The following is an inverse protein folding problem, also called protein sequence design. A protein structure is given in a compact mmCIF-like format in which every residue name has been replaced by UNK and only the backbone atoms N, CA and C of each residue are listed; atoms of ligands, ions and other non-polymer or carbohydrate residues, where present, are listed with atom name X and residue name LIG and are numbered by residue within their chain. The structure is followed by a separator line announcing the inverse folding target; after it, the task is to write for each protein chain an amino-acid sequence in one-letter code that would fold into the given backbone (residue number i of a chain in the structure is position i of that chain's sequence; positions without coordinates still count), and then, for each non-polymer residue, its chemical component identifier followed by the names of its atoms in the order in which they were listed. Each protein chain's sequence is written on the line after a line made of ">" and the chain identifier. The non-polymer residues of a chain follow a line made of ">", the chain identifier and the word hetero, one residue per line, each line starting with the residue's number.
data_IF_174718435137
#
_entry.id   IF_174718435137
#
_cell.length_a   1.000
_cell.length_b   1.000
_cell.length_c   1.000
_cell.angle_alpha   90.00
_cell.angle_beta   90.00
_cell.angle_gamma   90.00
#
_symmetry.space_group_name_H-M   'P 1'
#
loop_
_entity.id
_entity.type
_entity.pdbx_description
1 polymer ?
#
# COMPACT_ATOMS: atom_id res chain seq x y z
N UNK A 1 26.46 -9.30 0.74
CA UNK A 1 24.93 -10.18 0.09
C UNK A 1 24.05 -10.33 1.53
N UNK A 2 22.59 -10.45 0.87
CA UNK A 2 21.10 -9.88 1.54
C UNK A 2 21.31 -11.32 2.92
N UNK A 3 20.65 -10.70 4.13
CA UNK A 3 20.34 -11.47 5.17
C UNK A 3 19.52 -12.70 4.58
N UNK A 4 18.55 -12.62 3.56
CA UNK A 4 17.83 -13.84 3.40
C UNK A 4 18.45 -14.36 2.03
N UNK A 5 19.52 -14.26 1.58
CA UNK A 5 19.81 -14.88 0.55
C UNK A 5 19.59 -14.36 -0.48
N UNK A 6 18.31 -13.53 -0.51
CA UNK A 6 17.61 -12.89 -2.25
C UNK A 6 18.67 -12.24 -2.97
N UNK A 7 18.42 -11.83 -4.34
CA UNK A 7 19.19 -10.92 -5.26
C UNK A 7 19.00 -9.86 -4.93
N UNK A 8 19.56 -8.78 -5.13
CA UNK A 8 19.09 -7.58 -4.94
C UNK A 8 17.74 -7.20 -6.07
N UNK A 9 17.17 -8.01 -6.73
CA UNK A 9 15.94 -7.67 -7.27
C UNK A 9 14.84 -8.57 -7.57
N UNK A 10 15.29 -9.08 -5.61
CA UNK A 10 14.04 -10.34 -5.56
C UNK A 10 13.03 -9.51 -4.78
N UNK A 11 11.94 -9.80 -4.86
CA UNK A 11 11.16 -9.45 -3.89
C UNK A 11 11.18 -10.56 -2.97
N UNK A 12 10.47 -10.26 -1.71
CA UNK A 12 10.37 -11.14 -0.68
C UNK A 12 8.94 -12.23 -0.97
N UNK A 13 9.00 -13.62 -0.34
CA UNK A 13 7.78 -13.94 -1.13
C UNK A 13 6.40 -13.42 -0.66
N UNK A 14 5.40 -12.82 -1.67
CA UNK A 14 4.58 -12.20 -1.23
C UNK A 14 3.29 -13.19 -0.87
N UNK A 15 2.00 -12.93 -0.23
CA UNK A 15 1.03 -13.85 -0.46
C UNK A 15 -0.45 -12.56 0.35
N UNK A 16 -1.00 -12.76 -1.45
CA UNK A 16 -2.20 -12.27 -1.09
C UNK A 16 -3.70 -12.68 -0.85
N UNK A 17 -4.39 -12.66 0.03
CA UNK A 17 -5.39 -13.71 0.64
C UNK A 17 -7.06 -12.53 0.38
N UNK A 18 -7.31 -12.45 -0.96
CA UNK A 18 -8.76 -12.06 -0.87
C UNK A 18 -9.86 -12.45 -0.03
N UNK A 19 -10.70 -11.60 0.47
CA UNK A 19 -11.95 -11.90 0.92
C UNK A 19 -11.60 -12.63 2.77
N UNK A 20 -10.75 -11.91 3.58
CA UNK A 20 -9.93 -12.62 4.74
C UNK A 20 -11.03 -12.19 5.85
N UNK A 21 -11.79 -10.69 5.76
CA UNK A 21 -12.21 -10.55 6.84
C UNK A 21 -13.90 -10.42 6.72
N UNK A 22 -14.72 -11.38 7.27
CA UNK A 22 -15.73 -11.94 6.31
C UNK A 22 -16.79 -10.52 6.45
N UNK A 23 -16.95 -9.56 7.47
CA UNK A 23 -17.99 -8.25 7.26
C UNK A 23 -17.73 -7.20 6.08
N UNK A 24 -16.39 -7.07 5.74
CA UNK A 24 -15.75 -6.08 5.10
C UNK A 24 -16.01 -5.99 3.56
N UNK A 25 -16.75 -5.51 2.92
CA UNK A 25 -17.32 -5.11 1.56
C UNK A 25 -15.99 -5.57 0.80
N UNK A 26 -14.98 -5.59 0.95
CA UNK A 26 -13.53 -5.96 0.48
C UNK A 26 -12.50 -6.47 1.66
N UNK A 27 -11.65 -7.62 1.53
CA UNK A 27 -10.56 -7.60 2.16
C UNK A 27 -9.55 -8.08 1.72
N UNK A 28 -8.16 -8.00 2.32
CA UNK A 28 -7.14 -8.40 2.12
C UNK A 28 -5.99 -8.65 3.08
N UNK A 29 -5.55 -10.03 3.46
CA UNK A 29 -4.53 -10.33 4.24
C UNK A 29 -3.18 -10.39 3.22
N UNK A 30 -2.06 -9.39 3.70
CA UNK A 30 -0.87 -9.46 2.51
C UNK A 30 0.25 -9.89 3.42
N UNK A 31 1.19 -10.35 2.76
CA UNK A 31 2.40 -10.66 3.22
C UNK A 31 3.95 -10.51 2.26
N UNK A 32 4.64 -9.91 2.60
CA UNK A 32 5.60 -9.55 2.46
C UNK A 32 6.82 -10.37 3.20
N UNK A 33 7.41 -11.55 2.85
CA UNK A 33 8.08 -12.05 3.77
C UNK A 33 7.00 -12.03 5.40
N UNK A 34 7.98 -11.12 6.24
CA UNK A 34 7.49 -11.62 7.65
C UNK A 34 6.76 -9.99 8.12
N UNK A 35 6.56 -9.52 7.30
CA UNK A 35 5.63 -8.41 7.06
C UNK A 35 4.31 -8.70 6.99
N UNK A 36 3.04 -8.65 7.76
CA UNK A 36 1.97 -8.99 7.70
C UNK A 36 0.97 -7.98 8.21
N UNK A 37 0.00 -7.89 7.23
CA UNK A 37 -1.04 -6.87 7.29
C UNK A 37 -2.60 -7.04 6.44
N UNK A 38 -3.39 -6.96 7.75
CA UNK A 38 -4.76 -7.04 6.82
C UNK A 38 -5.31 -5.38 6.51
N UNK A 39 -5.90 -5.50 5.16
CA UNK A 39 -6.12 -4.52 4.37
C UNK A 39 -8.29 -4.66 4.65
N UNK A 40 -8.86 -3.52 5.36
CA UNK A 40 -10.35 -4.12 5.28
C UNK A 40 -11.10 -2.37 4.41
N UNK A 41 -11.81 -3.08 3.75
CA UNK A 41 -12.43 -2.10 2.66
C UNK A 41 -14.34 -1.36 3.53
N UNK A 42 -14.37 -0.59 3.80
CA UNK A 42 -16.00 -0.56 4.50
C UNK A 42 -16.75 0.71 3.47
N UNK A 43 -17.68 0.43 2.65
CA UNK A 43 -18.40 1.27 2.02
C UNK A 43 -19.62 2.02 3.24
N UNK A 44 -19.35 3.89 3.08
CA UNK A 44 -20.32 4.11 3.28
C UNK A 44 -21.48 5.15 2.62
N UNK A 45 -22.74 5.25 2.08
CA UNK A 45 -23.64 5.48 1.30
C UNK A 45 -23.18 7.32 1.99
N UNK A 46 -22.44 8.01 2.43
CA UNK A 46 -22.13 9.30 2.49
C UNK A 46 -20.95 9.87 2.16
N UNK A 47 -20.95 10.75 1.99
CA UNK A 47 -19.14 12.00 1.39
C UNK A 47 -19.01 12.47 3.04
N UNK A 48 -17.39 12.71 2.79
CA UNK A 48 -17.16 14.16 4.04
C UNK A 48 -17.95 15.68 3.40
N UNK A 49 -18.69 16.12 4.71
CA UNK A 49 -18.83 17.43 3.87
C UNK A 49 -18.31 18.21 2.69
N UNK A 50 -17.23 18.21 2.82
CA UNK A 50 -16.35 18.93 1.97
C UNK A 50 -16.82 18.60 0.16
N UNK A 51 -17.54 17.43 -0.09
CA UNK A 51 -17.80 16.91 -0.97
C UNK A 51 -19.57 16.24 -1.30
N UNK A 52 -20.06 17.16 -0.62
CA UNK A 52 -21.68 17.25 -0.44
C UNK A 52 -22.23 17.53 -1.68
N UNK A 53 -23.44 17.45 -2.23
CA UNK A 53 -23.56 18.19 -3.81
C UNK A 53 -22.79 18.19 -5.02
N UNK A 54 -21.42 17.48 -4.83
CA UNK A 54 -20.56 17.79 -5.74
C UNK A 54 -20.68 16.28 -6.76
N UNK A 55 -21.29 14.96 -6.67
CA UNK A 55 -21.63 14.02 -7.76
C UNK A 55 -20.60 13.48 -7.12
N UNK A 56 -19.30 13.51 -6.63
CA UNK A 56 -18.32 12.61 -6.13
C UNK A 56 -18.38 11.77 -5.41
N UNK A 57 -17.64 10.58 -4.88
CA UNK A 57 -17.34 9.58 -3.76
C UNK A 57 -15.68 10.35 -3.16
N UNK A 58 -15.44 9.06 -2.37
CA UNK A 58 -14.21 9.44 -1.67
C UNK A 58 -13.58 8.32 -1.09
N UNK A 59 -12.14 7.84 -1.15
CA UNK A 59 -11.54 7.43 -0.70
C UNK A 59 -10.60 7.40 0.43
N UNK A 60 -10.56 7.25 1.86
CA UNK A 60 -9.42 7.46 2.68
C UNK A 60 -9.12 6.24 3.42
N UNK A 61 -7.79 6.50 3.91
CA UNK A 61 -7.88 5.23 4.95
C UNK A 61 -7.13 5.45 6.25
N UNK A 62 -6.81 4.43 7.00
CA UNK A 62 -6.66 4.30 8.05
C UNK A 62 -5.64 3.35 8.42
N UNK A 63 -4.69 3.92 8.94
CA UNK A 63 -3.55 2.66 9.48
C UNK A 63 -2.85 2.91 10.88
N UNK A 64 -2.69 1.31 11.30
CA UNK A 64 -2.16 1.13 12.62
C UNK A 64 -1.28 0.08 12.74
N UNK A 65 -0.60 0.05 13.83
CA UNK A 65 -0.17 -1.45 13.79
C UNK A 65 -0.20 -1.85 15.55
N UNK A 66 -0.29 -3.50 15.49
CA UNK A 66 -0.47 -4.21 16.87
C UNK A 66 0.47 -3.62 17.50
N UNK A 67 0.20 -3.73 18.88
CA UNK A 67 1.40 -3.57 20.03
C UNK A 67 2.81 -4.57 19.99
N UNK A 68 2.31 -5.59 19.41
CA UNK A 68 3.45 -6.87 19.26
C UNK A 68 3.80 -6.89 17.82
N UNK A 69 3.46 -5.78 16.94
CA UNK A 69 4.03 -6.28 15.81
C UNK A 69 5.82 -6.14 15.24
N UNK A 70 5.98 -5.17 16.28
CA UNK A 70 7.51 -5.21 16.74
C UNK A 70 8.24 -5.92 17.45
N UNK A 71 9.39 -6.05 17.41
CA UNK A 71 10.42 -6.88 18.87
C UNK A 71 10.14 -6.34 20.06
N UNK A 72 9.86 -5.20 20.17
CA UNK A 72 9.50 -4.57 21.23
C UNK A 72 7.99 -3.83 21.53
N UNK A 73 7.49 -4.06 22.16
CA UNK A 73 5.81 -3.64 22.70
C UNK A 73 5.66 -2.04 22.36
N UNK A 74 5.26 -1.68 21.07
CA UNK A 74 4.76 -0.37 21.48
C UNK A 74 3.45 -0.30 21.86
N UNK A 75 3.57 1.04 22.45
CA UNK A 75 1.58 1.62 23.25
C UNK A 75 0.94 2.01 21.98
N UNK A 76 -0.17 1.74 22.66
CA UNK A 76 -1.64 1.95 21.70
C UNK A 76 -1.57 2.95 21.32
N UNK A 77 -1.67 4.07 20.00
CA UNK A 77 -2.08 5.31 20.02
C UNK A 77 -2.98 6.40 20.54
N UNK A 78 -4.03 4.89 20.29
CA UNK A 78 -5.58 5.12 20.65
C UNK A 78 -5.22 5.65 22.50
N UNK A 79 -4.86 4.75 23.30
CA UNK A 79 -4.15 5.10 24.60
C UNK A 79 -3.48 6.23 24.84
N UNK A 80 -2.86 6.37 23.87
CA UNK A 80 -1.84 8.50 24.19
C UNK A 80 -3.18 9.36 23.52
N UNK A 81 -4.19 9.10 23.10
CA UNK A 81 -5.37 10.05 22.22
C UNK A 81 -4.71 11.13 21.33
N UNK A 82 -4.00 10.27 21.04
CA UNK A 82 -3.11 11.09 19.48
C UNK A 82 -2.10 10.08 18.41
N UNK A 83 -2.75 10.02 17.08
CA UNK A 83 -2.22 9.66 16.40
C UNK A 83 -0.28 10.18 16.24
N UNK A 84 0.97 9.07 15.84
CA UNK A 84 1.96 9.66 15.45
C UNK A 84 1.90 10.42 14.09
N UNK A 85 3.24 11.54 13.81
CA UNK A 85 2.39 11.97 12.63
C UNK A 85 3.32 11.42 11.26
N UNK A 86 3.99 10.19 11.37
CA UNK A 86 4.00 8.88 10.82
C UNK A 86 2.44 8.31 10.44
N UNK A 87 2.27 7.82 11.33
CA UNK A 87 0.91 7.23 11.23
C UNK A 87 0.19 8.34 10.22
N UNK A 88 0.01 9.41 10.26
CA UNK A 88 -0.94 10.38 9.74
C UNK A 88 -0.32 10.23 8.14
N UNK A 89 1.08 10.20 7.63
CA UNK A 89 1.63 10.46 6.34
C UNK A 89 1.23 8.93 6.22
N UNK A 90 1.03 8.08 6.47
CA UNK A 90 0.85 6.88 5.87
C UNK A 90 -0.57 6.26 5.55
N UNK A 91 -1.54 7.21 6.30
CA UNK A 91 -2.51 7.24 5.98
C UNK A 91 -3.25 7.95 4.78
N UNK A 92 -2.48 8.94 4.73
CA UNK A 92 -2.64 10.21 3.25
C UNK A 92 -1.82 9.61 2.03
N UNK A 93 -0.94 8.98 2.72
CA UNK A 93 0.04 8.23 1.37
C UNK A 93 -1.18 7.09 0.52
N UNK A 94 -1.89 5.85 1.84
CA UNK A 94 -2.29 4.80 0.93
C UNK A 94 -3.99 5.77 0.49
N UNK A 95 -4.42 7.27 1.19
CA UNK A 95 -5.44 6.70 0.72
C UNK A 95 -5.16 7.75 -0.81
N UNK A 96 -4.20 8.80 -1.14
CA UNK A 96 -3.68 9.13 -1.86
C UNK A 96 -3.70 8.12 -3.36
N UNK A 97 -2.60 7.04 -3.01
CA UNK A 97 -2.93 6.13 -3.70
C UNK A 97 -4.01 5.41 -4.67
N UNK A 98 -4.66 4.92 -3.97
CA UNK A 98 -5.97 4.61 -3.99
C UNK A 98 -7.03 5.59 -5.05
N UNK A 99 -7.17 6.87 -4.60
CA UNK A 99 -7.73 7.53 -5.35
C UNK A 99 -7.17 8.10 -6.34
N UNK A 100 -5.36 7.92 -6.76
CA UNK A 100 -5.49 8.29 -7.96
C UNK A 100 -5.47 7.01 -9.28
N UNK A 101 -6.49 6.05 -9.07
CA UNK A 101 -6.62 4.94 -9.91
C UNK A 101 -8.10 5.41 -9.77
N UNK A 102 -8.97 5.83 -9.40
CA UNK A 102 -10.15 5.90 -9.52
C UNK A 102 -11.08 7.02 -9.80
N UNK A 103 -12.57 6.48 -10.44
CA UNK A 103 -13.22 7.77 -11.29
C UNK A 103 -14.00 8.09 -10.13
N UNK A 104 -13.51 8.94 -9.42
CA UNK A 104 -14.30 9.44 -8.49
C UNK A 104 -16.20 9.41 -8.70
N UNK A 105 -16.21 10.33 -9.77
CA UNK A 105 -17.30 10.57 -9.98
C UNK A 105 -18.17 9.57 -10.07
N UNK A 106 -17.69 8.08 -10.87
CA UNK A 106 -18.34 7.06 -11.28
C UNK A 106 -18.78 6.59 -10.23
N UNK A 107 -18.10 6.75 -9.30
CA UNK A 107 -18.44 6.09 -7.74
C UNK A 107 -19.84 6.63 -7.20
N UNK A 108 -19.90 8.18 -7.36
CA UNK A 108 -21.16 8.72 -6.77
C UNK A 108 -20.48 9.07 -5.57
N UNK A 109 -22.18 9.84 -4.62
CA UNK A 109 -21.68 10.59 -3.50
C UNK A 109 -21.51 9.00 -2.45
N UNK A 110 -20.15 8.63 -2.10
CA UNK A 110 -20.07 7.71 -1.22
C UNK A 110 -18.24 7.79 -1.21
N UNK A 111 -18.49 7.31 -0.13
CA UNK A 111 -17.00 7.17 0.89
C UNK A 111 -16.63 5.22 0.76
N UNK A 112 -15.74 5.36 0.65
CA UNK A 112 -14.91 3.96 0.67
C UNK A 112 -13.58 3.95 1.71
N UNK A 113 -13.70 3.56 2.97
CA UNK A 113 -12.72 3.84 4.28
C UNK A 113 -11.70 2.53 4.18
N UNK A 114 -10.29 2.63 4.08
CA UNK A 114 -9.78 1.36 4.05
C UNK A 114 -9.11 1.30 5.37
N UNK A 115 -9.04 0.35 5.39
CA UNK A 115 -8.49 -0.05 7.17
C UNK A 115 -7.32 -0.83 7.01
N UNK A 116 -5.96 -0.15 8.00
CA UNK A 116 -4.79 -1.40 7.07
C UNK A 116 -4.42 -1.11 8.65
N UNK A 117 -3.98 -2.40 9.17
CA UNK A 117 -3.79 -3.40 10.18
C UNK A 117 -2.32 -3.84 10.38
N UNK A 118 -1.60 -3.34 10.86
CA UNK A 118 0.14 -4.32 10.54
C UNK A 118 0.08 -4.96 12.13
N UNK A 119 -0.22 -6.59 11.87
CA UNK A 119 0.03 -7.11 12.49
C UNK A 119 1.46 -7.55 13.10
N UNK A 120 2.87 -7.90 11.54
CA UNK A 120 4.07 -7.77 12.10
C UNK A 120 4.83 -7.36 11.18
N UNK A 121 5.55 -6.33 11.72
CA UNK A 121 6.41 -5.54 10.82
C UNK A 121 7.79 -6.21 11.02
N UNK A 122 8.18 -6.24 9.66
CA UNK A 122 9.93 -6.42 8.77
C UNK A 122 10.09 -6.05 7.75
N UNK A 123 9.80 -4.41 7.97
CA UNK A 123 10.09 -3.33 6.94
C UNK A 123 9.06 -3.53 5.41
N UNK A 124 8.85 -2.52 5.17
CA UNK A 124 7.96 -2.00 4.19
C UNK A 124 6.41 -1.99 4.28
N UNK A 125 6.08 -1.73 5.60
CA UNK A 125 4.75 -1.84 6.23
C UNK A 125 3.70 -1.38 5.26
N UNK A 126 4.27 0.11 4.67
CA UNK A 126 3.04 1.32 4.12
C UNK A 126 3.26 0.80 2.56
N UNK A 127 4.31 -0.10 1.81
CA UNK A 127 3.77 -0.53 0.73
C UNK A 127 3.26 -1.64 0.72
N UNK A 128 3.36 -2.85 1.56
CA UNK A 128 2.75 -3.57 1.94
C UNK A 128 0.62 -3.03 1.75
N UNK A 129 0.74 -2.69 2.59
CA UNK A 129 -0.80 -2.03 3.21
C UNK A 129 -1.20 -1.30 1.46
N UNK A 130 -0.39 -0.67 0.49
CA UNK A 130 -1.17 0.21 -0.54
C UNK A 130 -1.65 -0.43 -1.46
N UNK A 131 -0.52 -2.19 -1.22
CA UNK A 131 -0.95 -3.09 -2.32
C UNK A 131 -1.86 -4.20 -1.77
N UNK A 132 -2.10 -4.41 -0.59
CA UNK A 132 -3.16 -4.89 0.00
C UNK A 132 -4.50 -4.36 0.15
N UNK A 133 -4.33 -2.78 0.36
CA UNK A 133 -5.30 -1.60 0.15
C UNK A 133 -6.29 -1.97 -1.34
N UNK A 134 -5.28 -1.96 -2.55
CA UNK A 134 -6.09 -2.36 -3.70
C UNK A 134 -6.54 -3.17 -4.11
N UNK A 135 -6.04 -4.31 -2.97
CA UNK A 135 -7.69 -5.88 -3.33
C UNK A 135 -8.49 -5.77 -2.55
N UNK A 136 -8.62 -4.98 -1.80
CA UNK A 136 -9.71 -4.57 -0.79
C UNK A 136 -10.84 -3.80 -1.41
N UNK A 137 -9.99 -2.54 -1.93
CA UNK A 137 -10.83 -2.02 -2.75
C UNK A 137 -11.08 -2.06 -4.06
N UNK A 138 -10.94 -3.50 -4.68
CA UNK A 138 -11.38 -4.13 -6.02
C UNK A 138 -12.44 -4.89 -5.65
N UNK A 139 -12.85 -5.41 -4.77
CA UNK A 139 -13.58 -6.74 -4.06
C UNK A 139 -14.96 -4.98 -3.44
N UNK A 140 -14.55 -4.35 -3.01
CA UNK A 140 -15.01 -3.50 -2.30
C UNK A 140 -16.84 -2.50 -3.79
N UNK A 141 -15.43 -2.47 -4.88
CA UNK A 141 -15.81 -1.48 -6.07
C UNK A 141 -16.91 -3.09 -6.47
N UNK A 142 -16.17 -3.97 -6.76
CA UNK A 142 -16.99 -5.50 -7.63
C UNK A 142 -18.57 -5.34 -7.21
N UNK A 143 -18.26 -5.99 -5.86
CA UNK A 143 -19.67 -5.79 -4.93
C UNK A 143 -20.50 -4.42 -4.98
N UNK A 144 -19.86 -3.45 -5.60
CA UNK A 144 -21.08 -2.26 -5.32
C UNK A 144 -21.71 -2.16 -6.79
N UNK A 145 -20.82 -2.72 -7.84
CA UNK A 145 -21.08 -3.05 -9.44
C UNK A 145 -22.55 -4.63 -9.42
N UNK A 146 -21.86 -5.45 -8.55
CA UNK A 146 -23.12 -6.79 -8.26
C UNK A 146 -23.96 -6.15 -8.08
N UNK A 147 -24.08 -5.23 -7.19
CA UNK A 147 -25.06 -4.63 -6.37
C UNK A 147 -26.27 -4.06 -6.74
N UNK A 148 -25.79 -3.11 -8.14
CA UNK A 148 -26.42 -2.56 -9.22
C UNK A 148 -26.26 -1.12 -8.75
N UNK A 149 -25.33 -1.11 -7.79
CA UNK A 149 -25.04 0.38 -6.76
C UNK A 149 -24.43 1.25 -7.71
N UNK A 150 -23.87 0.95 -8.38
CA UNK A 150 -22.68 1.61 -9.57
C UNK A 150 -22.68 1.08 -10.98
N UNK A 151 -22.84 1.52 -11.89
CA UNK A 151 -23.01 0.85 -13.21
C UNK A 151 -22.17 0.26 -13.98
N UNK A 152 -20.76 0.63 -13.57
CA UNK A 152 -19.42 0.11 -14.36
C UNK A 152 -18.46 -0.15 -12.76
N UNK A 153 -17.40 -0.90 -13.28
CA UNK A 153 -16.28 -0.47 -12.68
C UNK A 153 -15.33 0.39 -12.30
N UNK A 154 -15.13 1.76 -11.53
CA UNK A 154 -14.79 2.88 -11.68
C UNK A 154 -13.09 2.84 -11.45
N UNK A 155 -12.49 2.11 -11.13
CA UNK A 155 -11.23 1.89 -11.26
C UNK A 155 -10.49 2.23 -12.92
N UNK A 156 -9.48 2.93 -13.32
CA UNK A 156 -8.72 3.16 -14.50
C UNK A 156 -7.39 2.42 -14.58
N UNK A 157 -7.15 1.85 -13.13
CA UNK A 157 -6.09 1.49 -13.37
C UNK A 157 -5.93 0.42 -11.97
N UNK A 158 -4.43 -0.19 -12.32
CA UNK A 158 -3.93 -1.15 -11.13
C UNK A 158 -2.45 -0.44 -10.18
N UNK A 159 -2.91 -0.51 -8.97
CA UNK A 159 -1.55 0.25 -8.10
C UNK A 159 -1.14 -0.80 -7.16
N UNK A 160 0.53 -1.12 -7.50
CA UNK A 160 1.18 -1.57 -5.88
C UNK A 160 2.20 -0.06 -5.54
N UNK A 161 2.71 -0.41 -4.37
CA UNK A 161 3.96 0.04 -4.05
C UNK A 161 5.34 -0.71 -3.54
N UNK A 162 6.27 -0.62 -3.54
CA UNK A 162 7.49 -1.47 -2.69
C UNK A 162 8.52 -0.47 -2.30
N UNK A 163 9.10 -0.73 -1.77
CA UNK A 163 10.24 -0.39 -0.97
C UNK A 163 11.65 -0.24 -1.67
N UNK A 164 12.85 0.12 -1.64
CA UNK A 164 14.02 -0.09 -2.48
C UNK A 164 14.88 1.17 -1.60
N UNK A 165 16.13 0.57 -1.45
CA UNK A 165 17.33 1.66 -0.95
C UNK A 165 18.56 0.97 -1.52
N UNK A 166 19.66 1.75 -1.18
CA UNK A 166 21.21 1.91 -1.63
C UNK A 166 21.69 0.95 -0.09
N UNK A 167 22.20 0.12 -0.41
CA UNK A 167 23.40 -0.92 0.67
C UNK A 167 24.14 -1.23 0.48
N UNK A 168 25.27 -0.72 0.90
CA UNK A 168 26.60 -0.74 0.44
C UNK A 168 26.88 -0.80 -0.46
N UNK A 169 26.57 0.28 -1.41
CA UNK A 169 26.26 0.54 -2.85
C UNK A 169 25.49 0.11 -3.77
N UNK A 170 24.55 -0.89 -3.30
CA UNK A 170 23.99 -1.74 -4.04
C UNK A 170 22.88 -1.24 -4.15
N UNK A 171 22.14 -1.18 -4.84
CA UNK A 171 20.30 -1.13 -5.28
C UNK A 171 19.41 -2.34 -5.18
N UNK A 172 19.10 -2.20 -3.99
CA UNK A 172 18.41 -3.09 -3.60
C UNK A 172 16.71 -2.96 -3.88
N UNK A 173 15.78 -4.12 -3.86
CA UNK A 173 14.35 -4.00 -4.15
C UNK A 173 13.67 -4.45 -2.59
N UNK A 174 12.98 -4.10 -2.46
CA UNK A 174 11.63 -4.43 -1.22
C UNK A 174 12.44 -5.10 0.20
N UNK A 175 13.01 -3.98 0.74
CA UNK A 175 13.74 -4.15 2.27
C UNK A 175 13.38 -4.86 3.13
N UNK A 176 13.79 -5.46 3.94
CA UNK A 176 13.69 -6.02 5.61
C UNK A 176 13.89 -5.11 6.09
N UNK A 177 13.36 -5.27 7.66
CA UNK A 177 13.95 -4.25 8.47
C UNK A 177 15.41 -4.17 8.67
N UNK A 178 16.13 -5.44 8.64
CA UNK A 178 17.69 -5.25 8.82
C UNK A 178 18.27 -4.55 7.68
N UNK A 179 17.89 -4.54 6.55
CA UNK A 179 18.59 -3.81 5.69
C UNK A 179 17.91 -2.41 5.66
N UNK A 180 16.61 -1.67 5.26
CA UNK A 180 15.86 -0.72 5.80
C UNK A 180 16.85 0.27 7.14
N UNK A 181 16.58 -0.60 8.19
CA UNK A 181 17.28 0.24 8.90
C UNK A 181 19.22 0.84 8.64
N UNK A 182 19.54 0.17 8.14
CA UNK A 182 21.46 0.07 7.50
C UNK A 182 21.19 0.94 6.37
N UNK A 183 20.20 0.74 5.48
CA UNK A 183 20.37 1.36 4.27
C UNK A 183 21.22 3.24 4.13
N UNK A 184 21.53 3.68 3.36
CA UNK A 184 22.20 4.36 3.07
C UNK A 184 21.32 5.73 2.45
N UNK A 185 20.42 4.99 1.52
CA UNK A 185 19.42 5.45 1.22
C UNK A 185 18.04 4.43 1.32
N UNK A 186 16.54 4.88 1.83
CA UNK A 186 15.40 4.52 2.06
C UNK A 186 14.59 5.08 0.86
N UNK A 187 13.82 4.51 0.14
CA UNK A 187 12.92 5.01 -0.81
C UNK A 187 11.81 4.09 -1.17
N UNK A 188 10.33 4.69 -1.12
CA UNK A 188 9.12 3.99 -1.20
C UNK A 188 8.75 4.57 -2.80
N UNK A 189 8.34 3.51 -3.11
CA UNK A 189 7.98 3.74 -4.66
C UNK A 189 6.00 3.13 -4.85
N UNK A 190 5.14 4.25 -5.18
CA UNK A 190 4.06 3.91 -5.67
C UNK A 190 3.99 4.48 -6.96
N UNK A 191 3.54 3.14 -7.83
CA UNK A 191 3.25 3.26 -9.33
C UNK A 191 1.87 2.58 -9.46
N UNK A 192 1.63 3.10 -11.09
CA UNK A 192 0.40 2.53 -11.50
C UNK A 192 0.69 1.58 -12.57
N UNK A 193 -0.64 0.66 -12.78
CA UNK A 193 -0.42 -0.77 -14.00
C UNK A 193 0.64 -0.40 -15.16
N UNK A 194 -0.27 1.27 -15.20
CA UNK A 194 0.61 1.59 -16.56
C UNK A 194 1.90 2.30 -16.99
N UNK A 195 2.47 2.34 -15.00
CA UNK A 195 3.98 2.70 -14.98
C UNK A 195 3.94 3.82 -14.77
N UNK A 196 3.07 4.46 -14.30
CA UNK A 196 2.92 6.38 -14.02
C UNK A 196 3.22 6.38 -12.49
N UNK A 197 3.84 7.12 -12.16
CA UNK A 197 4.08 7.47 -10.89
C UNK A 197 3.33 8.11 -10.15
N UNK A 198 3.06 7.57 -8.73
CA UNK A 198 1.95 8.37 -8.02
C UNK A 198 2.53 8.96 -6.70
N UNK A 199 3.84 8.59 -6.29
CA UNK A 199 4.00 9.01 -4.92
C UNK A 199 5.81 8.77 -4.99
N UNK A 200 6.78 9.35 -4.76
CA UNK A 200 8.17 8.69 -5.07
C UNK A 200 8.86 9.32 -3.08
N UNK A 201 8.88 8.78 -2.23
CA UNK A 201 9.57 8.70 -1.38
C UNK A 201 11.10 8.27 -1.03
N UNK A 202 12.07 9.56 -0.88
CA UNK A 202 13.23 9.05 -1.00
C UNK A 202 13.92 10.16 0.36
N UNK A 203 14.84 9.11 1.01
CA UNK A 203 15.58 9.71 2.11
C UNK A 203 16.92 8.98 2.18
N UNK A 204 18.07 10.10 1.84
CA UNK A 204 19.25 9.75 2.32
C UNK A 204 19.67 9.79 4.22
N UNK A 205 20.06 8.97 4.21
CA UNK A 205 20.36 8.29 5.40
C UNK A 205 21.36 8.67 6.26
N UNK A 206 22.60 9.45 5.43
CA UNK A 206 24.07 9.67 5.52
C UNK A 206 24.68 11.08 4.30
N UNK A 207 25.08 10.68 3.96
CA UNK A 207 25.77 11.38 2.62
C UNK A 207 24.79 11.03 1.45
N UNK A 208 24.16 12.75 0.44
CA UNK A 208 23.22 12.64 -0.52
C UNK A 208 23.28 11.64 -1.42
N UNK A 209 22.39 10.52 -2.22
CA UNK A 209 22.57 9.79 -3.18
C UNK A 209 22.32 10.55 -4.62
N UNK A 210 22.68 9.81 -5.30
CA UNK A 210 23.53 10.37 -6.95
C UNK A 210 21.63 10.17 -7.94
N UNK A 211 21.34 10.72 -8.95
CA UNK A 211 20.93 10.60 -10.14
C UNK A 211 21.12 9.45 -10.72
N UNK A 212 21.89 8.52 -10.56
CA UNK A 212 22.34 7.10 -11.00
C UNK A 212 21.68 6.45 -9.66
N UNK A 213 21.95 6.44 -9.33
CA UNK A 213 21.54 5.61 -7.72
C UNK A 213 20.17 5.81 -7.57
N UNK A 214 19.18 7.34 -8.37
CA UNK A 214 17.80 6.85 -8.17
C UNK A 214 17.21 6.62 -9.08
N UNK A 215 18.38 6.37 -10.37
CA UNK A 215 17.79 5.91 -11.43
C UNK A 215 17.80 4.23 -11.50
N UNK A 216 18.52 3.94 -10.76
CA UNK A 216 18.80 2.08 -10.44
C UNK A 216 17.39 1.53 -9.38
N UNK A 217 17.29 2.44 -8.57
CA UNK A 217 16.39 2.30 -7.93
C UNK A 217 14.51 1.96 -7.90
N UNK A 218 14.45 3.23 -9.10
CA UNK A 218 13.48 3.46 -9.64
C UNK A 218 13.14 2.30 -11.23
N UNK A 219 14.30 2.14 -11.56
CA UNK A 219 14.04 0.30 -12.33
C UNK A 219 13.66 -0.56 -11.81
N UNK A 220 14.24 -0.58 -10.51
CA UNK A 220 13.85 -1.78 -9.45
C UNK A 220 12.88 -1.88 -9.30
N UNK A 221 12.59 -0.65 -8.62
CA UNK A 221 10.95 -0.10 -8.25
C UNK A 221 9.88 -0.50 -9.19
N UNK A 222 10.25 -0.27 -10.60
CA UNK A 222 9.07 -0.74 -11.63
C UNK A 222 9.00 -2.17 -12.04
N UNK A 223 9.86 -2.77 -11.54
CA UNK A 223 9.92 -4.65 -12.28
C UNK A 223 9.36 -5.22 -10.49
N UNK A 224 9.27 -4.47 -9.51
CA UNK A 224 8.59 -4.68 -8.57
C UNK A 224 7.13 -4.70 -8.09
N UNK A 225 7.06 -3.51 -8.80
CA UNK A 225 5.70 -3.34 -8.84
C UNK A 225 4.92 -4.18 -9.80
N UNK A 226 5.42 -4.04 -10.87
CA UNK A 226 4.53 -5.37 -12.02
C UNK A 226 4.88 -6.14 -11.62
N UNK A 227 5.52 -7.34 -10.86
CA UNK A 227 5.73 -8.19 -10.29
C UNK A 227 4.21 -8.21 -9.19
N UNK A 228 3.77 -7.41 -8.27
CA UNK A 228 3.11 -7.37 -7.31
C UNK A 228 1.43 -7.35 -8.37
N UNK A 229 1.68 -6.37 -9.01
CA UNK A 229 0.40 -6.38 -9.95
C UNK A 229 -0.23 -7.44 -10.51
N UNK A 230 0.77 -8.66 -11.25
CA UNK A 230 0.54 -9.75 -11.53
C UNK A 230 -0.06 -10.48 -10.69
N UNK A 231 0.74 -10.66 -8.84
CA UNK A 231 0.22 -11.23 -8.20
C UNK A 231 -1.58 -10.62 -7.46
N UNK A 232 -1.67 -9.51 -7.65
CA UNK A 232 -2.84 -8.92 -7.39
C UNK A 232 -3.74 -9.41 -8.37
N UNK A 233 -3.33 -9.27 -9.10
CA UNK A 233 -4.35 -10.03 -10.50
C UNK A 233 -5.18 -11.47 -10.51
N UNK A 234 -4.10 -12.10 -9.80
CA UNK A 234 -4.28 -13.45 -9.84
C UNK A 234 -4.58 -13.60 -8.59
N UNK A 235 -4.56 -13.43 -7.52
CA UNK A 235 -5.69 -13.04 -6.24
C UNK A 235 -6.71 -12.62 -6.58
N UNK A 236 -7.33 -11.50 -7.74
CA UNK A 236 -8.82 -11.36 -8.06
C UNK A 236 -9.25 -12.32 -8.76
N UNK A 237 -8.41 -12.98 -9.33
CA UNK A 237 -9.03 -13.98 -10.58
C UNK A 237 -9.32 -13.03 -11.71
N UNK A 238 -8.57 -12.23 -12.04
CA UNK A 238 -8.87 -11.05 -13.66
C UNK A 238 -7.66 -10.80 -14.13
N UNK A 239 -7.77 -10.53 -15.16
CA UNK A 239 -7.04 -10.47 -16.47
C UNK A 239 -6.08 -9.36 -16.17
#
# INVERSE_FOLDING_TARGET
>A
MRPDRRQPTELRPVFLGPSFVKYAEGSCFVKFGDTHVICAATIEEKVPPFLRNTGAGWITAEYGMLPRATHERVDREAAKGKQTGRTQEIQRLIGRALRSIVDLKKLGERQIRIDCDVLQADGGTRTASITGAYVALHQALQRLVANKKISTMPLTDHIAAVSCGIIDGEARLDLNYIEDSSAQVDANFVITGSGRLVEIQATAEKDPFSEEEFAQMLALSKTGVEELIKLQKQALKID
#
